data_IF_718264226635
#
_entry.id   IF_718264226635
#
_cell.length_a   1.000
_cell.length_b   1.000
_cell.length_c   1.000
_cell.angle_alpha   90.00
_cell.angle_beta   90.00
_cell.angle_gamma   90.00
#
_symmetry.space_group_name_H-M   'P 1'
#
loop_
_entity.id
_entity.type
_entity.pdbx_description
1 polymer ?
#
# COMPACT_ATOMS: atom_id res chain seq x y z
N UNK A 1 -51.15 -4.76 3.29
CA UNK A 1 -50.01 -4.99 2.37
C UNK A 1 -49.35 -3.37 1.98
N UNK A 2 -47.67 -3.15 2.30
CA UNK A 2 -46.89 -2.19 2.00
C UNK A 2 -46.66 -1.78 3.54
N UNK A 3 -46.37 -2.41 4.31
CA UNK A 3 -44.94 -1.93 5.02
C UNK A 3 -43.56 -2.85 5.39
N UNK A 4 -43.13 -4.18 4.60
CA UNK A 4 -42.65 -4.96 4.60
C UNK A 4 -41.16 -4.65 4.00
N UNK A 5 -41.25 -3.63 3.15
CA UNK A 5 -39.87 -3.62 1.88
C UNK A 5 -39.33 -2.08 1.94
N UNK A 6 -39.57 -1.46 3.07
CA UNK A 6 -38.68 -0.28 3.76
C UNK A 6 -37.93 -0.08 4.44
N UNK A 7 -37.46 -1.51 4.88
CA UNK A 7 -36.47 -1.85 6.19
C UNK A 7 -35.09 -2.54 5.57
N UNK A 8 -34.95 -2.36 4.02
CA UNK A 8 -34.04 -3.45 3.26
C UNK A 8 -32.76 -2.47 2.82
N UNK A 9 -32.61 -0.88 2.59
CA UNK A 9 -31.93 -0.17 2.01
C UNK A 9 -31.05 0.47 2.84
N UNK A 10 -30.90 0.47 4.36
CA UNK A 10 -30.15 0.84 5.35
C UNK A 10 -28.50 0.23 4.87
N UNK A 11 -28.21 -0.70 4.41
CA UNK A 11 -26.87 -1.26 4.89
C UNK A 11 -26.02 -0.72 3.09
N UNK A 12 -26.26 0.05 2.41
CA UNK A 12 -24.93 0.47 1.84
C UNK A 12 -24.14 1.29 3.02
N UNK A 13 -24.01 1.01 3.79
CA UNK A 13 -22.53 0.46 4.68
C UNK A 13 -21.45 0.93 3.38
N UNK A 14 -20.90 2.18 3.18
CA UNK A 14 -20.01 2.29 2.46
C UNK A 14 -18.80 1.97 3.15
N UNK A 15 -18.46 0.67 2.67
CA UNK A 15 -16.94 0.57 2.98
C UNK A 15 -16.27 1.46 2.07
N UNK A 16 -15.78 2.24 2.62
CA UNK A 16 -15.30 3.50 2.11
C UNK A 16 -13.46 2.06 1.75
N UNK A 17 -12.81 2.34 0.65
CA UNK A 17 -11.86 1.65 -0.03
C UNK A 17 -10.95 2.30 -0.87
N UNK A 18 -9.65 2.26 -1.09
CA UNK A 18 -8.74 3.20 -1.28
C UNK A 18 -8.58 2.29 -2.82
N UNK A 19 -9.03 3.03 -3.45
CA UNK A 19 -9.48 3.39 -4.81
C UNK A 19 -7.65 3.81 -5.46
N UNK A 20 -6.87 2.86 -6.32
CA UNK A 20 -5.78 2.35 -6.92
C UNK A 20 -5.71 1.46 -7.97
N UNK A 21 -5.60 2.56 -8.92
CA UNK A 21 -5.11 1.95 -10.39
C UNK A 21 -6.72 1.44 -10.45
N UNK A 22 -8.06 2.15 -10.15
CA UNK A 22 -9.29 1.98 -10.64
C UNK A 22 -9.28 0.35 -9.88
N UNK A 23 -8.76 -0.68 -8.57
CA UNK A 23 -9.49 -1.30 -8.01
C UNK A 23 -9.24 -1.30 -6.34
N UNK A 24 -10.51 -1.48 -5.95
CA UNK A 24 -11.15 -0.95 -4.80
C UNK A 24 -9.75 -2.01 -3.82
N UNK A 25 -9.71 -1.71 -2.91
CA UNK A 25 -8.53 -2.19 -2.06
C UNK A 25 -9.06 -2.06 -0.24
N UNK A 26 -9.24 -2.88 0.63
CA UNK A 26 -9.40 -3.21 1.83
C UNK A 26 -8.44 -2.30 2.69
N UNK A 27 -8.77 -1.82 3.78
CA UNK A 27 -7.86 -1.32 4.65
C UNK A 27 -6.82 -2.19 5.63
N UNK A 28 -5.91 -1.89 5.65
CA UNK A 28 -4.51 -2.62 6.07
C UNK A 28 -4.05 -3.42 4.87
N UNK A 29 -4.70 -3.78 4.05
CA UNK A 29 -4.33 -4.63 2.48
C UNK A 29 -3.06 -4.29 2.09
N UNK A 30 -1.91 -4.99 2.00
CA UNK A 30 -0.88 -4.57 1.25
C UNK A 30 -0.72 -5.48 -0.05
N UNK A 31 -0.35 -5.25 -0.97
CA UNK A 31 0.16 -5.39 -1.97
C UNK A 31 1.48 -4.70 -3.00
N UNK A 32 2.06 -5.79 -3.62
CA UNK A 32 3.31 -5.47 -4.23
C UNK A 32 3.30 -4.77 -6.05
N UNK A 33 3.37 -3.48 -5.51
CA UNK A 33 3.41 -2.76 -7.29
C UNK A 33 4.84 -2.41 -7.79
N UNK A 34 5.08 -2.99 -8.70
CA UNK A 34 6.97 -3.35 -9.45
C UNK A 34 7.52 -3.41 -8.05
N UNK A 35 8.38 -2.89 -7.84
CA UNK A 35 9.40 -3.29 -6.74
C UNK A 35 9.14 -2.36 -5.32
N UNK A 36 7.46 -1.78 -5.14
CA UNK A 36 7.28 -1.20 -3.34
C UNK A 36 6.19 -2.01 -3.00
N UNK A 37 6.23 -2.01 -1.81
CA UNK A 37 5.26 -2.67 -1.24
C UNK A 37 4.45 -1.53 -0.59
N UNK A 38 3.18 -1.43 -1.03
CA UNK A 38 2.08 -0.09 -0.46
C UNK A 38 1.28 -1.02 -0.14
N UNK A 39 0.93 -0.34 1.33
CA UNK A 39 -0.33 -0.44 1.86
C UNK A 39 -1.48 0.74 1.85
N UNK A 40 -2.51 0.38 1.82
CA UNK A 40 -3.42 1.31 2.37
C UNK A 40 -3.90 1.28 3.55
N UNK A 41 -4.12 2.76 3.78
CA UNK A 41 -4.79 3.06 5.59
C UNK A 41 -5.88 4.11 5.18
N UNK A 42 -6.46 3.39 6.51
CA UNK A 42 -7.57 4.41 6.95
C UNK A 42 -6.69 6.02 7.54
N UNK A 43 -7.51 7.00 6.61
CA UNK A 43 -7.28 8.39 7.61
C UNK A 43 -7.88 9.31 8.22
N UNK A 44 -7.73 9.83 9.18
CA UNK A 44 -9.23 10.39 9.94
C UNK A 44 -10.31 9.56 10.57
N UNK A 45 -10.65 10.71 11.42
CA UNK A 45 -12.28 9.63 12.14
C UNK A 45 -13.17 9.97 10.86
N UNK A 46 -13.18 10.59 10.00
CA UNK A 46 -14.17 10.39 9.06
C UNK A 46 -14.24 9.83 7.88
N UNK A 47 -13.14 9.11 7.45
CA UNK A 47 -12.72 8.15 6.60
C UNK A 47 -12.38 8.61 5.09
N UNK A 48 -11.27 9.26 5.54
CA UNK A 48 -10.49 8.92 4.57
C UNK A 48 -9.17 8.16 4.13
N UNK A 49 -8.79 8.03 3.08
CA UNK A 49 -7.83 6.92 2.77
C UNK A 49 -6.33 7.31 1.59
N UNK A 50 -5.12 7.00 2.18
CA UNK A 50 -3.94 7.07 1.59
C UNK A 50 -3.38 5.75 1.70
N UNK A 51 -2.67 5.75 0.57
CA UNK A 51 -1.07 4.70 0.60
C UNK A 51 -0.42 5.55 0.81
N UNK A 52 0.03 4.50 1.88
CA UNK A 52 2.10 4.77 2.15
C UNK A 52 2.67 3.46 1.52
N UNK A 53 3.96 3.74 1.25
CA UNK A 53 4.75 2.64 0.78
C UNK A 53 5.27 2.33 1.92
N UNK A 54 5.84 0.92 2.64
CA UNK A 54 6.29 0.38 3.37
C UNK A 54 7.86 -0.04 2.73
N UNK A 55 8.61 0.06 1.57
CA UNK A 55 9.93 -0.12 1.71
C UNK A 55 10.14 -0.89 0.32
N UNK A 56 10.93 -1.52 -0.36
CA UNK A 56 11.09 -2.03 -1.38
C UNK A 56 10.79 -3.60 -1.19
N UNK A 57 10.59 -4.04 -2.35
CA UNK A 57 10.57 -5.70 -3.41
C UNK A 57 11.11 -6.22 -3.82
N UNK A 58 12.39 -6.46 -3.49
CA UNK A 58 13.62 -7.42 -4.03
C UNK A 58 13.82 -9.21 -3.65
N UNK A 59 13.16 -9.31 -5.31
CA UNK A 59 13.29 -11.33 -4.92
C UNK A 59 12.61 -12.12 -3.54
N UNK A 60 11.71 -11.35 -3.29
CA UNK A 60 10.08 -11.67 -2.59
C UNK A 60 11.24 -11.18 -1.38
N UNK A 61 12.06 -10.55 -0.75
CA UNK A 61 12.66 -10.01 0.06
C UNK A 61 11.91 -8.36 0.43
N UNK A 62 11.69 -8.23 1.47
CA UNK A 62 11.48 -6.87 2.08
C UNK A 62 13.14 -6.01 2.49
N UNK A 63 12.95 -4.70 1.97
CA UNK A 63 14.02 -3.81 2.08
C UNK A 63 12.75 -2.82 2.88
N UNK A 64 12.78 -2.83 3.91
CA UNK A 64 12.70 -1.44 4.75
C UNK A 64 12.79 0.04 4.24
N UNK A 65 12.19 0.90 4.12
CA UNK A 65 12.44 2.50 3.92
C UNK A 65 13.61 2.80 4.99
N UNK A 66 14.88 3.53 4.29
CA UNK A 66 16.05 3.82 4.41
C UNK A 66 17.03 3.30 4.74
N UNK A 67 16.47 1.79 4.32
CA UNK A 67 18.05 0.67 4.51
C UNK A 67 18.16 -0.03 3.59
N UNK A 68 19.37 -0.70 3.81
CA UNK A 68 19.73 -1.23 2.56
C UNK A 68 19.56 -2.72 3.10
N UNK A 69 19.81 -3.88 1.77
CA UNK A 69 19.70 -4.84 1.90
C UNK A 69 20.36 -6.16 0.75
N UNK A 70 21.85 -6.66 0.77
CA UNK A 70 22.25 -7.23 0.44
C UNK A 70 21.89 -8.78 -0.08
N UNK A 71 21.89 -9.04 -1.39
CA UNK A 71 21.11 -10.10 -2.20
C UNK A 71 22.40 -10.57 -2.57
N UNK A 72 23.04 -11.98 -2.97
CA UNK A 72 24.01 -12.11 -3.41
C UNK A 72 25.17 -11.35 -3.83
N UNK A 73 25.24 -11.08 -4.84
CA UNK A 73 26.66 -9.92 -5.37
C UNK A 73 25.70 -8.55 -5.40
N UNK A 74 24.96 -8.29 -5.00
CA UNK A 74 24.03 -6.39 -5.23
C UNK A 74 23.83 -6.37 -3.81
N UNK A 75 23.90 -5.19 -3.79
CA UNK A 75 23.47 -4.24 -2.71
C UNK A 75 22.39 -3.33 -3.18
N UNK A 76 21.13 -3.34 -2.63
CA UNK A 76 19.95 -2.89 -2.78
C UNK A 76 19.98 -1.66 -1.91
N UNK A 77 19.25 -0.45 -1.82
CA UNK A 77 19.20 0.58 -1.40
C UNK A 77 17.54 0.95 -1.18
N UNK A 78 16.65 0.78 -0.54
CA UNK A 78 14.96 1.66 -0.29
C UNK A 78 15.57 2.49 0.12
N UNK A 79 15.78 3.94 -0.90
CA UNK A 79 16.02 5.40 -0.22
C UNK A 79 14.32 5.97 -0.05
N UNK A 80 14.30 6.35 1.08
CA UNK A 80 13.27 7.68 0.88
C UNK A 80 14.13 9.43 0.28
N UNK A 81 12.88 9.56 -0.91
CA UNK A 81 13.49 10.35 -1.03
C UNK A 81 12.73 11.30 -0.85
N UNK A 82 11.97 11.86 0.08
CA UNK A 82 11.32 12.18 0.88
C UNK A 82 9.79 12.83 -0.01
N UNK A 83 8.75 13.20 1.06
CA UNK A 83 7.09 13.51 0.43
C UNK A 83 6.50 11.78 0.02
N UNK A 84 7.05 11.27 0.72
CA UNK A 84 6.28 9.73 0.45
C UNK A 84 6.91 9.04 -0.73
N UNK A 85 7.83 9.42 -1.24
CA UNK A 85 8.55 8.86 -2.75
C UNK A 85 9.51 7.87 -2.05
N UNK A 86 9.93 6.75 -2.80
CA UNK A 86 10.94 6.01 -2.59
C UNK A 86 11.42 5.89 -3.81
N UNK A 87 12.72 5.45 -3.50
CA UNK A 87 13.88 5.05 -5.12
C UNK A 87 14.23 3.55 -4.07
N UNK A 88 14.29 3.07 -5.37
CA UNK A 88 15.41 1.76 -5.70
C UNK A 88 16.33 2.16 -5.69
N UNK A 89 17.61 1.55 -5.17
CA UNK A 89 18.93 1.83 -6.17
C UNK A 89 19.68 0.34 -5.62
N UNK A 90 20.62 0.15 -6.77
CA UNK A 90 20.91 -1.06 -6.73
C UNK A 90 22.45 -0.65 -7.11
N UNK A 91 23.72 -0.86 -6.23
CA UNK A 91 25.04 -1.28 -6.25
C UNK A 91 25.42 -2.71 -6.73
N UNK A 92 26.58 -2.73 -7.13
CA UNK A 92 27.18 -3.88 -7.32
C UNK A 92 29.06 -3.94 -6.93
N UNK A 93 28.90 -4.92 -5.93
CA UNK A 93 30.55 -5.13 -5.32
C UNK A 93 31.19 -5.79 -6.65
N UNK A 94 32.32 -4.17 -7.15
CA UNK A 94 33.10 -5.16 -7.96
C UNK A 94 34.28 -5.78 -7.59
#
# INVERSE_FOLDING_TARGET
MRVLFTVLALLATGYCLCKVNGRDRSENEKWVEGSFLIQCLKVGKWGGWRTTVLGCMVNNKQIPTGTNATLGKKTYICEDTGNGRLRLRTFWYQ
#
